data_IF_637274728253
#
_entry.id   IF_637274728253
#
_cell.length_a   1.000
_cell.length_b   1.000
_cell.length_c   1.000
_cell.angle_alpha   90.00
_cell.angle_beta   90.00
_cell.angle_gamma   90.00
#
_symmetry.space_group_name_H-M   'P 1'
#
loop_
_entity.id
_entity.type
_entity.pdbx_description
1 polymer ?
#
# COMPACT_ATOMS: atom_id res chain seq x y z
N UNK A 1 -15.09 35.28 -20.12
CA UNK A 1 -15.78 34.00 -19.73
C UNK A 1 -14.31 33.10 -19.48
N UNK A 2 -13.50 33.17 -18.70
CA UNK A 2 -12.44 32.54 -17.60
C UNK A 2 -12.00 32.89 -16.78
N UNK A 3 -12.48 32.76 -15.58
CA UNK A 3 -11.41 32.58 -14.21
C UNK A 3 -12.07 32.07 -12.74
N UNK A 4 -13.06 31.49 -12.72
CA UNK A 4 -13.62 30.57 -11.66
C UNK A 4 -13.30 29.27 -11.76
N UNK A 5 -12.30 28.42 -12.47
CA UNK A 5 -11.94 27.11 -12.60
C UNK A 5 -10.06 26.76 -11.60
N UNK A 6 -9.89 27.92 -11.19
CA UNK A 6 -8.46 27.65 -10.68
C UNK A 6 -8.64 28.03 -9.43
N UNK A 7 -9.96 28.05 -8.31
CA UNK A 7 -9.77 28.46 -7.12
C UNK A 7 -10.41 27.16 -6.52
N UNK A 8 -10.49 25.97 -7.09
CA UNK A 8 -11.24 24.65 -6.49
C UNK A 8 -9.72 23.78 -6.39
N UNK A 9 -8.51 23.79 -7.14
CA UNK A 9 -7.68 22.48 -7.52
C UNK A 9 -6.60 22.49 -6.21
N UNK A 10 -6.57 23.78 -5.09
CA UNK A 10 -6.16 23.69 -3.85
C UNK A 10 -6.83 23.22 -2.58
N UNK A 11 -8.14 22.97 -2.56
CA UNK A 11 -9.01 22.72 -1.60
C UNK A 11 -8.86 20.82 -1.48
N UNK A 12 -8.87 20.14 -2.31
CA UNK A 12 -9.02 18.63 -2.21
C UNK A 12 -7.82 18.26 -2.07
N UNK A 13 -6.65 18.55 -2.77
CA UNK A 13 -5.03 17.87 -2.11
C UNK A 13 -5.00 18.25 -0.71
N UNK A 14 -5.29 18.80 0.05
CA UNK A 14 -4.90 18.80 1.40
C UNK A 14 -5.12 18.18 2.75
N UNK A 15 -6.29 17.03 2.21
CA UNK A 15 -7.03 16.32 3.07
C UNK A 15 -6.26 15.05 3.79
N UNK A 16 -5.61 14.83 4.90
CA UNK A 16 -5.23 13.47 4.40
C UNK A 16 -5.92 12.74 5.76
N UNK A 17 -6.54 11.48 5.77
CA UNK A 17 -7.30 10.91 6.96
C UNK A 17 -6.14 10.73 7.59
N UNK A 18 -6.08 11.75 9.19
CA UNK A 18 -5.04 11.59 10.74
C UNK A 18 -5.93 10.39 11.51
N UNK A 19 -5.52 9.13 11.65
CA UNK A 19 -6.64 8.55 12.65
C UNK A 19 -6.57 8.76 14.15
N UNK A 20 -5.63 10.03 14.53
CA UNK A 20 -5.44 10.50 15.82
C UNK A 20 -6.69 11.01 16.04
N UNK A 21 -7.07 12.06 15.13
CA UNK A 21 -8.43 13.05 14.99
C UNK A 21 -9.51 12.27 15.78
N UNK A 22 -9.62 13.19 16.70
CA UNK A 22 -11.31 12.51 17.25
C UNK A 22 -12.37 13.28 15.63
N UNK A 23 -14.16 13.06 15.80
CA UNK A 23 -14.70 13.16 15.40
C UNK A 23 -15.06 14.50 15.02
N UNK A 24 -14.68 15.78 16.61
CA UNK A 24 -15.26 17.03 16.68
C UNK A 24 -13.78 17.86 16.28
N UNK A 25 -12.69 17.10 15.94
CA UNK A 25 -11.59 17.83 15.49
C UNK A 25 -11.45 18.08 13.74
N UNK A 26 -12.35 16.88 12.93
CA UNK A 26 -12.57 16.14 11.17
C UNK A 26 -14.08 17.63 11.72
N UNK A 27 -14.88 17.99 12.38
CA UNK A 27 -16.08 18.70 11.73
C UNK A 27 -15.16 20.30 12.24
N UNK A 28 -14.91 20.75 13.58
CA UNK A 28 -14.09 21.67 13.15
C UNK A 28 -13.19 21.94 12.40
N UNK A 29 -12.62 21.58 11.87
CA UNK A 29 -11.55 21.38 10.27
C UNK A 29 -12.36 21.67 8.79
N UNK A 30 -13.79 20.45 8.99
CA UNK A 30 -14.68 21.01 7.69
C UNK A 30 -15.30 22.09 7.99
N UNK A 31 -15.81 22.62 9.46
CA UNK A 31 -16.65 24.18 9.70
C UNK A 31 -15.29 25.57 9.31
N UNK A 32 -14.21 24.86 8.95
CA UNK A 32 -13.47 26.24 8.42
C UNK A 32 -13.75 25.93 6.99
N UNK A 33 -14.07 25.35 6.15
CA UNK A 33 -13.58 24.78 4.84
C UNK A 33 -15.09 25.05 4.09
N UNK A 34 -16.22 25.05 4.61
CA UNK A 34 -17.40 24.20 4.16
C UNK A 34 -18.77 24.47 4.91
N UNK A 35 -19.68 25.16 4.90
CA UNK A 35 -20.87 25.16 5.51
C UNK A 35 -21.74 23.87 5.99
N UNK A 36 -21.66 23.27 7.20
CA UNK A 36 -22.38 22.46 7.76
C UNK A 36 -23.78 22.41 8.54
N UNK A 37 -24.61 22.31 8.43
CA UNK A 37 -25.79 22.24 8.65
C UNK A 37 -26.14 21.41 10.37
N UNK A 38 -26.25 22.22 11.14
CA UNK A 38 -26.38 22.16 12.25
C UNK A 38 -27.06 20.54 12.95
N UNK A 39 -27.77 20.36 12.58
CA UNK A 39 -28.29 18.74 12.50
C UNK A 39 -27.50 18.14 11.90
N UNK A 40 -26.73 18.16 10.85
CA UNK A 40 -25.64 17.04 10.24
C UNK A 40 -24.56 16.48 11.28
N UNK A 41 -24.06 17.94 12.39
CA UNK A 41 -23.07 17.77 12.96
C UNK A 41 -23.47 17.16 13.97
N UNK A 42 -24.31 17.00 14.77
CA UNK A 42 -25.12 16.59 16.07
C UNK A 42 -25.45 15.36 15.98
N UNK A 43 -26.26 14.91 14.80
CA UNK A 43 -27.21 13.70 14.36
C UNK A 43 -26.41 12.62 13.78
N UNK A 44 -25.16 13.34 12.69
CA UNK A 44 -24.30 12.27 11.92
C UNK A 44 -22.88 12.41 12.01
N UNK A 45 -21.80 12.97 13.26
CA UNK A 45 -20.65 13.11 13.34
C UNK A 45 -19.85 11.90 12.89
N UNK A 46 -20.18 10.71 12.82
CA UNK A 46 -19.41 10.24 12.06
C UNK A 46 -19.22 9.48 10.46
N UNK A 47 -20.47 10.35 10.15
CA UNK A 47 -20.58 10.86 8.44
C UNK A 47 -20.12 11.58 7.72
N UNK A 48 -20.03 12.53 8.48
CA UNK A 48 -19.03 13.87 8.64
C UNK A 48 -17.30 13.60 8.42
N UNK A 49 -17.57 12.90 9.12
CA UNK A 49 -15.58 12.67 9.02
C UNK A 49 -15.24 11.58 7.97
N UNK A 50 -16.33 10.39 7.31
CA UNK A 50 -16.04 9.93 6.04
C UNK A 50 -16.09 10.63 5.48
N UNK A 51 -17.00 11.50 4.89
CA UNK A 51 -17.05 12.89 3.64
C UNK A 51 -16.06 13.15 3.42
N UNK A 52 -15.49 13.86 4.70
CA UNK A 52 -13.98 14.44 5.03
C UNK A 52 -12.82 13.41 4.30
N UNK A 53 -12.98 12.37 4.92
CA UNK A 53 -11.42 11.60 4.64
C UNK A 53 -11.56 10.90 3.47
N UNK A 54 -13.04 10.77 2.46
CA UNK A 54 -13.20 10.01 1.09
C UNK A 54 -12.09 10.81 0.32
N UNK A 55 -11.27 10.03 -0.57
CA UNK A 55 -10.67 10.37 -1.58
C UNK A 55 -11.21 10.70 -3.46
N UNK A 56 -12.61 10.31 -3.30
CA UNK A 56 -13.18 10.13 -4.38
C UNK A 56 -14.48 11.50 -4.68
N UNK A 57 -14.20 12.37 -3.76
CA UNK A 57 -14.88 13.68 -3.41
C UNK A 57 -14.38 15.05 -4.12
N UNK A 58 -14.34 15.64 -4.53
CA UNK A 58 -14.38 16.98 -4.70
C UNK A 58 -14.45 18.11 -3.70
N UNK A 59 -14.37 19.09 -3.46
CA UNK A 59 -14.36 20.22 -2.51
C UNK A 59 -16.03 20.56 -2.13
N UNK A 60 -16.84 20.55 -4.20
CA UNK A 60 -18.08 20.77 -3.95
C UNK A 60 -18.66 20.00 -3.44
N UNK A 61 -18.54 18.65 -3.98
CA UNK A 61 -19.23 17.61 -3.81
C UNK A 61 -19.13 17.21 -2.55
N UNK A 62 -18.41 17.08 -1.72
CA UNK A 62 -18.28 17.16 -0.30
C UNK A 62 -19.45 18.37 0.15
N UNK A 63 -19.74 19.36 -0.23
CA UNK A 63 -20.47 20.76 0.53
C UNK A 63 -21.95 20.31 -0.18
N UNK A 64 -22.15 19.83 -1.28
CA UNK A 64 -23.26 18.99 -1.58
C UNK A 64 -23.80 17.88 -0.73
N UNK A 65 -23.13 16.90 -0.25
CA UNK A 65 -23.28 15.89 0.10
C UNK A 65 -24.02 16.28 1.46
N UNK A 66 -23.35 17.48 2.63
CA UNK A 66 -23.27 18.02 3.79
C UNK A 66 -24.48 19.10 3.73
N UNK A 67 -25.09 19.40 2.65
CA UNK A 67 -26.42 20.34 2.73
C UNK A 67 -27.31 19.02 2.41
N UNK A 68 -27.13 18.10 1.78
CA UNK A 68 -28.31 17.18 1.64
C UNK A 68 -28.89 16.24 2.19
N UNK A 69 -27.74 15.79 3.47
CA UNK A 69 -27.66 14.62 4.47
C UNK A 69 -29.02 14.94 5.50
N UNK A 70 -29.52 16.45 5.79
CA UNK A 70 -30.53 16.90 6.58
C UNK A 70 -31.98 16.06 5.63
N UNK A 71 -32.03 16.08 4.31
CA UNK A 71 -33.02 16.16 3.08
C UNK A 71 -33.17 14.58 3.31
N UNK A 72 -32.43 13.73 3.20
CA UNK A 72 -32.16 12.87 2.85
C UNK A 72 -32.69 11.09 3.63
N UNK A 73 -33.74 10.12 3.42
CA UNK A 73 -34.26 9.87 3.86
C UNK A 73 -33.13 8.16 4.85
N UNK A 74 -33.56 7.80 6.14
CA UNK A 74 -32.72 6.81 6.95
C UNK A 74 -32.04 5.97 6.22
N UNK A 75 -32.97 5.47 4.65
CA UNK A 75 -32.37 4.00 4.01
C UNK A 75 -31.62 4.63 3.01
N UNK A 76 -31.57 5.81 2.43
CA UNK A 76 -30.44 6.83 2.09
C UNK A 76 -29.41 7.03 2.89
N UNK A 77 -29.43 7.61 3.83
CA UNK A 77 -28.52 7.98 4.51
C UNK A 77 -27.29 6.37 4.93
N UNK A 78 -28.12 5.64 5.44
CA UNK A 78 -27.72 4.32 5.12
C UNK A 78 -26.35 3.47 3.94
N UNK A 79 -27.15 3.43 3.16
CA UNK A 79 -26.76 3.23 1.51
C UNK A 79 -25.72 3.98 1.16
N UNK A 80 -25.86 5.51 1.57
CA UNK A 80 -24.60 6.46 1.44
C UNK A 80 -23.33 6.29 2.25
N UNK A 81 -23.49 5.94 3.84
CA UNK A 81 -23.02 5.46 4.29
C UNK A 81 -22.18 4.09 3.92
N UNK A 82 -22.72 3.01 3.46
CA UNK A 82 -22.30 1.65 3.16
C UNK A 82 -21.90 1.84 2.30
N UNK A 83 -21.19 2.67 0.81
CA UNK A 83 -20.76 3.13 0.29
C UNK A 83 -19.17 3.77 0.39
N UNK A 84 -19.58 4.54 0.94
CA UNK A 84 -18.20 4.92 1.77
C UNK A 84 -17.52 4.51 2.43
N UNK A 85 -18.04 3.36 3.25
CA UNK A 85 -16.92 2.33 3.91
C UNK A 85 -16.73 1.55 3.70
N UNK A 86 -17.43 0.90 1.95
CA UNK A 86 -16.91 -0.14 1.27
C UNK A 86 -15.72 0.54 0.34
N UNK A 87 -15.86 1.67 0.30
CA UNK A 87 -14.63 2.21 -0.28
C UNK A 87 -13.43 2.40 0.35
N UNK A 88 -13.37 2.75 1.54
CA UNK A 88 -12.52 2.73 2.64
C UNK A 88 -12.46 1.97 2.83
N UNK A 89 -12.79 0.43 2.82
CA UNK A 89 -12.09 -1.41 3.11
C UNK A 89 -11.32 -0.98 1.76
N UNK A 90 -12.03 -0.54 0.30
CA UNK A 90 -10.87 -1.52 -0.87
C UNK A 90 -10.24 -0.84 -0.79
N UNK A 91 -9.74 0.89 -0.30
CA UNK A 91 -8.53 0.93 -0.74
C UNK A 91 -7.61 0.61 0.67
N UNK A 92 -8.03 0.72 1.90
CA UNK A 92 -6.96 0.55 3.00
C UNK A 92 -6.44 -1.36 2.49
N UNK A 93 -7.42 -2.08 1.86
CA UNK A 93 -6.99 -3.41 1.48
C UNK A 93 -6.25 -3.25 0.21
N UNK A 94 -6.10 -2.56 -0.90
CA UNK A 94 -5.29 -2.24 -1.97
C UNK A 94 -3.74 -1.92 -1.42
N UNK A 95 -3.88 -0.56 -0.62
CA UNK A 95 -2.84 -0.68 0.02
C UNK A 95 -1.76 -1.59 0.87
N UNK A 96 -2.55 -2.92 1.62
CA UNK A 96 -2.41 -3.73 2.13
C UNK A 96 -1.93 -4.94 1.25
N UNK A 97 -2.20 -5.14 0.00
CA UNK A 97 -1.93 -5.69 -1.00
C UNK A 97 -0.40 -5.46 -1.43
N UNK A 98 -0.15 -3.81 -2.13
CA UNK A 98 0.86 -3.39 -2.36
C UNK A 98 1.56 -3.11 -1.25
N UNK A 99 1.78 -2.91 -0.06
CA UNK A 99 2.89 -3.56 0.63
C UNK A 99 3.16 -5.01 1.44
N UNK A 100 2.31 -5.75 1.20
CA UNK A 100 2.37 -7.24 1.05
C UNK A 100 3.59 -7.41 -0.19
N UNK A 101 2.99 -7.10 -1.16
CA UNK A 101 3.84 -7.40 -2.75
C UNK A 101 5.28 -6.65 -2.42
N UNK A 102 5.39 -5.63 -2.06
CA UNK A 102 6.60 -4.70 -1.92
C UNK A 102 7.36 -5.40 -0.81
N UNK A 103 6.82 -6.06 0.57
CA UNK A 103 8.07 -7.09 0.94
C UNK A 103 7.95 -8.10 0.98
N UNK A 104 7.13 -8.97 -0.61
CA UNK A 104 7.94 -9.89 -1.15
C UNK A 104 8.86 -9.45 -2.04
N UNK A 105 9.14 -8.96 -2.42
CA UNK A 105 9.70 -8.00 -3.38
C UNK A 105 11.49 -7.90 -2.79
N UNK A 106 10.87 -6.93 -1.71
CA UNK A 106 12.13 -6.88 -1.06
C UNK A 106 12.94 -8.21 -0.30
N UNK A 107 11.75 -9.11 0.20
CA UNK A 107 12.92 -10.30 0.65
C UNK A 107 13.34 -11.48 -0.65
N UNK A 108 13.11 -11.08 -1.26
CA UNK A 108 13.02 -11.85 -2.98
C UNK A 108 14.23 -11.20 -3.04
N UNK A 109 14.75 -10.18 -3.34
CA UNK A 109 15.99 -9.06 -3.64
C UNK A 109 17.00 -9.33 -2.32
N UNK A 110 16.31 -9.64 -1.29
CA UNK A 110 18.10 -9.56 -0.14
C UNK A 110 18.12 -10.64 -0.52
N UNK A 111 17.34 -11.56 -0.37
CA UNK A 111 17.47 -13.37 -0.25
C UNK A 111 18.87 -14.01 -1.74
N UNK A 112 18.56 -13.15 -3.07
CA UNK A 112 18.84 -13.20 -4.08
C UNK A 112 20.81 -12.49 -3.77
N UNK A 113 20.90 -11.71 -2.94
CA UNK A 113 22.27 -10.61 -2.30
C UNK A 113 22.36 -11.61 -1.10
N UNK A 114 21.90 -12.39 -0.84
CA UNK A 114 22.37 -13.19 0.60
C UNK A 114 24.20 -13.83 0.13
N UNK A 115 24.83 -13.11 0.46
CA UNK A 115 26.55 -13.20 0.29
C UNK A 115 27.09 -14.37 1.02
N UNK A 116 26.38 -14.50 2.29
CA UNK A 116 26.23 -15.94 2.85
C UNK A 116 26.67 -17.26 2.61
N UNK A 117 25.17 -17.45 1.97
CA UNK A 117 25.01 -18.43 1.26
C UNK A 117 25.91 -18.76 -0.17
N UNK A 118 25.75 -17.66 -1.21
CA UNK A 118 26.81 -17.44 -2.70
C UNK A 118 28.65 -17.73 -1.59
N UNK A 119 28.74 -17.54 -0.42
CA UNK A 119 30.15 -17.94 -0.13
C UNK A 119 30.53 -19.68 0.59
N UNK A 120 28.84 -19.89 0.83
CA UNK A 120 29.31 -21.38 1.51
C UNK A 120 29.09 -21.82 0.34
N UNK A 121 28.15 -21.83 -0.92
CA UNK A 121 28.28 -22.32 -2.39
C UNK A 121 29.62 -22.26 -3.09
N UNK A 122 30.37 -21.78 -3.16
CA UNK A 122 31.49 -21.04 -3.46
C UNK A 122 32.63 -22.20 -3.14
N UNK A 123 32.58 -22.23 -1.76
CA UNK A 123 33.80 -23.44 -0.73
C UNK A 123 33.39 -24.54 -1.18
N UNK A 124 32.34 -24.60 -0.89
CA UNK A 124 31.82 -26.44 -1.34
C UNK A 124 31.90 -26.71 -2.70
N UNK A 125 31.39 -25.66 -3.62
CA UNK A 125 31.83 -26.22 -4.67
C UNK A 125 33.53 -26.54 -5.04
N UNK A 126 34.63 -25.68 -3.96
CA UNK A 126 35.75 -25.52 -4.42
C UNK A 126 36.52 -26.40 -3.75
N UNK A 127 36.19 -27.02 -2.65
CA UNK A 127 35.87 -28.35 -1.90
C UNK A 127 36.03 -29.61 -2.65
N UNK A 128 35.31 -29.77 -3.53
CA UNK A 128 34.43 -30.83 -4.06
C UNK A 128 35.42 -30.72 -5.62
N UNK A 129 35.24 -29.93 -5.77
CA UNK A 129 36.72 -29.73 -7.00
C UNK A 129 38.18 -30.27 -6.91
N UNK A 130 38.65 -29.92 -5.59
CA UNK A 130 39.87 -30.70 -5.12
C UNK A 130 39.91 -31.47 -4.47
N UNK A 131 38.73 -32.19 -4.35
CA UNK A 131 38.45 -33.54 -3.84
C UNK A 131 38.24 -34.57 -5.10
N UNK A 132 37.70 -34.22 -6.80
CA UNK A 132 37.63 -34.73 -7.53
C UNK A 132 39.42 -34.81 -8.59
N UNK A 133 39.57 -33.63 -8.20
CA UNK A 133 41.31 -33.63 -8.66
C UNK A 133 42.44 -34.59 -8.20
N UNK A 134 42.63 -34.77 -7.21
CA UNK A 134 43.43 -36.17 -6.57
C UNK A 134 42.70 -37.38 -6.93
N UNK A 135 41.27 -37.74 -7.67
CA UNK A 135 40.66 -38.93 -8.16
C UNK A 135 41.02 -39.04 -9.52
N UNK A 136 41.32 -37.73 -10.29
CA UNK A 136 41.24 -37.89 -12.06
C UNK A 136 42.62 -37.92 -12.10
N UNK A 137 43.76 -37.08 -11.35
CA UNK A 137 45.16 -37.70 -11.03
C UNK A 137 45.30 -39.15 -10.93
N UNK A 138 45.12 -39.56 -10.01
CA UNK A 138 44.98 -41.24 -9.86
C UNK A 138 44.43 -42.05 -10.98
N UNK A 139 43.31 -41.19 -11.39
CA UNK A 139 42.58 -42.41 -12.48
C UNK A 139 43.56 -42.15 -13.96
N UNK A 140 44.16 -41.01 -14.02
CA UNK A 140 45.11 -40.11 -14.94
C UNK A 140 46.41 -41.32 -14.84
N UNK A 141 47.34 -41.91 -14.11
CA UNK A 141 48.11 -42.36 -13.40
C UNK A 141 48.02 -44.22 -13.88
N UNK A 142 46.28 -44.16 -13.66
CA UNK A 142 46.35 -45.89 -13.94
C UNK A 142 46.11 -45.88 -15.13
N UNK A 143 45.49 -44.93 -15.93
CA UNK A 143 45.40 -45.07 -17.71
C UNK A 143 46.59 -45.16 -18.10
N UNK A 144 47.82 -44.22 -17.61
CA UNK A 144 49.02 -44.32 -17.73
C UNK A 144 49.59 -45.48 -17.76
N UNK A 145 50.20 -46.07 -17.34
CA UNK A 145 50.43 -47.01 -16.46
C UNK A 145 49.98 -48.45 -17.21
N UNK A 146 48.51 -48.11 -17.62
CA UNK A 146 48.00 -49.36 -18.43
C UNK A 146 48.30 -49.13 -20.13
N UNK A 147 49.03 -47.71 -20.39
CA UNK A 147 49.06 -47.59 -21.75
C UNK A 147 50.85 -47.88 -22.17
N UNK A 148 51.06 -48.07 -21.13
CA UNK A 148 52.84 -48.11 -21.33
C UNK A 148 53.13 -49.66 -21.23
N UNK A 149 52.01 -50.68 -20.72
CA UNK A 149 51.98 -52.14 -20.67
C UNK A 149 51.15 -52.66 -21.96
N UNK A 150 51.25 -51.85 -23.24
CA UNK A 150 50.94 -52.19 -24.20
C UNK A 150 52.00 -52.15 -25.53
#
# INVERSE_FOLDING_TARGET
MADEQSTQQGKSSQIKADPAKTNEQYIAEAEKLYIIPKLVREVFPDLVKLIFETESMDADEREYWLQILPIMTEDQIKKFRDILVNEKEQLNKLDKDYESEMSKLEKTHTSALNEEEIQKKRAELKARESANEAVEQKQEEDLIKNLQNL
#
